data_IF_774364548967
#
_entry.id   IF_774364548967
#
_cell.length_a   1.000
_cell.length_b   1.000
_cell.length_c   1.000
_cell.angle_alpha   90.00
_cell.angle_beta   90.00
_cell.angle_gamma   90.00
#
_symmetry.space_group_name_H-M   'P 1'
#
loop_
_entity.id
_entity.type
_entity.pdbx_description
1 polymer ?
#
# COMPACT_ATOMS: atom_id res chain seq x y z
N UNK A 1 -33.83 -22.54 27.43
CA UNK A 1 -32.67 -22.33 26.28
C UNK A 1 -33.45 -21.81 24.84
N UNK A 2 -32.71 -21.12 24.10
CA UNK A 2 -33.53 -20.91 22.81
C UNK A 2 -33.66 -21.74 21.51
N UNK A 3 -35.22 -21.78 21.12
CA UNK A 3 -35.19 -22.93 20.26
C UNK A 3 -34.50 -22.63 18.95
N UNK A 4 -33.68 -23.84 18.60
CA UNK A 4 -33.38 -23.66 17.14
C UNK A 4 -33.72 -23.30 16.21
N UNK A 5 -35.26 -23.48 16.19
CA UNK A 5 -35.62 -23.53 14.66
C UNK A 5 -36.72 -22.51 15.45
N UNK A 6 -36.46 -21.70 15.83
CA UNK A 6 -37.24 -20.20 16.09
C UNK A 6 -36.78 -19.42 15.29
N UNK A 7 -36.92 -19.33 13.86
CA UNK A 7 -36.56 -18.58 12.50
C UNK A 7 -37.42 -17.22 12.48
N UNK A 8 -38.48 -16.97 13.50
CA UNK A 8 -39.71 -16.25 13.06
C UNK A 8 -39.94 -15.08 14.04
N UNK A 9 -39.53 -15.47 15.25
CA UNK A 9 -39.10 -14.19 16.45
C UNK A 9 -38.21 -13.18 16.19
N UNK A 10 -36.91 -13.45 15.50
CA UNK A 10 -36.05 -12.65 15.28
C UNK A 10 -35.99 -11.44 14.90
N UNK A 11 -37.00 -11.56 13.53
CA UNK A 11 -38.01 -10.94 13.12
C UNK A 11 -38.97 -9.32 13.71
N UNK A 12 -39.54 -10.35 14.51
CA UNK A 12 -40.48 -9.19 15.28
C UNK A 12 -39.77 -8.64 16.38
N UNK A 13 -38.49 -8.92 16.83
CA UNK A 13 -37.95 -8.15 17.83
C UNK A 13 -36.84 -6.77 17.01
N UNK A 14 -36.97 -5.69 17.80
CA UNK A 14 -36.68 -4.34 17.27
C UNK A 14 -34.98 -4.83 17.49
N UNK A 15 -33.95 -4.42 16.36
CA UNK A 15 -32.59 -4.75 15.78
C UNK A 15 -31.90 -3.87 16.77
N UNK A 16 -31.24 -4.21 17.90
CA UNK A 16 -30.82 -2.68 19.04
C UNK A 16 -29.97 -1.90 17.65
N UNK A 17 -30.14 -0.82 17.81
CA UNK A 17 -29.43 0.37 17.09
C UNK A 17 -28.05 0.07 17.91
N UNK A 18 -26.96 0.13 16.81
CA UNK A 18 -25.59 0.04 17.32
C UNK A 18 -25.27 1.63 17.45
N UNK A 19 -24.97 1.89 19.05
CA UNK A 19 -24.56 2.86 19.48
C UNK A 19 -23.30 3.86 19.38
N UNK A 20 -23.79 5.13 18.95
CA UNK A 20 -22.82 5.80 18.42
C UNK A 20 -23.54 6.81 17.25
N UNK A 21 -22.54 7.59 16.59
CA UNK A 21 -22.80 8.27 15.21
C UNK A 21 -23.56 7.28 14.42
N UNK A 22 -24.60 7.40 13.76
CA UNK A 22 -24.95 6.79 12.58
C UNK A 22 -24.34 6.67 11.47
N UNK A 23 -23.91 5.42 11.22
CA UNK A 23 -22.69 4.84 9.96
C UNK A 23 -23.21 6.28 8.70
N UNK A 24 -22.77 6.88 8.23
CA UNK A 24 -23.08 8.10 6.93
C UNK A 24 -23.45 7.90 5.93
N UNK A 25 -23.46 5.97 5.78
CA UNK A 25 -23.29 5.11 4.50
C UNK A 25 -22.44 5.83 3.73
N UNK A 26 -21.41 6.47 4.05
CA UNK A 26 -20.06 7.06 3.26
C UNK A 26 -19.05 6.71 3.52
N UNK A 27 -18.83 6.10 4.66
CA UNK A 27 -17.72 5.98 5.49
C UNK A 27 -17.08 4.54 5.41
N UNK A 28 -16.23 4.58 4.39
CA UNK A 28 -15.14 3.15 4.17
C UNK A 28 -14.79 2.13 5.18
N UNK A 29 -15.04 1.08 4.74
CA UNK A 29 -14.36 0.05 5.66
C UNK A 29 -12.90 0.45 6.38
N UNK A 30 -12.37 -0.29 7.37
CA UNK A 30 -11.37 -0.11 7.28
C UNK A 30 -10.23 -0.99 5.99
N UNK A 31 -11.06 -1.95 5.63
CA UNK A 31 -10.29 -2.56 4.37
C UNK A 31 -10.47 -2.44 3.29
N UNK A 32 -11.95 -1.36 2.66
CA UNK A 32 -11.37 -0.23 1.78
C UNK A 32 -10.88 0.80 1.73
N UNK A 33 -10.45 1.19 2.80
CA UNK A 33 -9.28 2.18 2.64
C UNK A 33 -8.30 1.31 2.21
N UNK A 34 -7.74 0.53 2.87
CA UNK A 34 -6.54 -0.23 2.84
C UNK A 34 -6.42 -0.57 1.09
N UNK A 35 -7.42 -0.94 0.70
CA UNK A 35 -7.68 -1.20 -0.32
C UNK A 35 -7.12 -0.08 -1.40
N UNK A 36 -7.73 1.11 -1.56
CA UNK A 36 -8.09 2.20 -2.25
C UNK A 36 -6.76 2.76 -2.32
N UNK A 37 -6.26 2.63 -0.98
CA UNK A 37 -4.37 3.08 -0.89
C UNK A 37 -3.68 2.28 -1.93
N UNK A 38 -3.50 0.94 -1.57
CA UNK A 38 -3.04 -0.08 -2.49
C UNK A 38 -3.36 0.39 -4.24
N UNK A 39 -4.47 0.54 -4.11
CA UNK A 39 -4.93 0.98 -5.47
C UNK A 39 -4.08 2.14 -6.12
N UNK A 40 -4.03 3.35 -5.18
CA UNK A 40 -3.36 4.78 -5.13
C UNK A 40 -2.13 4.93 -5.69
N UNK A 41 -1.20 3.71 -4.93
CA UNK A 41 0.53 3.07 -4.85
C UNK A 41 0.69 2.15 -5.89
N UNK A 42 -0.08 1.81 -6.73
CA UNK A 42 -0.14 0.67 -7.53
C UNK A 42 -0.24 2.02 -8.83
N UNK A 43 -0.98 3.12 -9.10
CA UNK A 43 -1.13 4.04 -10.13
C UNK A 43 0.10 4.80 -10.33
N UNK A 44 0.65 5.38 -9.03
CA UNK A 44 1.84 6.14 -8.51
C UNK A 44 3.14 5.80 -8.68
N UNK A 45 3.56 4.03 -8.82
CA UNK A 45 4.45 3.42 -8.32
C UNK A 45 4.69 2.11 -9.22
N UNK A 46 6.03 1.92 -9.61
CA UNK A 46 6.32 0.83 -10.72
C UNK A 46 7.36 -0.14 -9.28
N UNK A 47 6.90 -1.54 -9.53
CA UNK A 47 7.81 -2.12 -8.50
C UNK A 47 8.94 -3.10 -9.56
N UNK A 48 9.89 -3.31 -9.71
CA UNK A 48 10.62 -3.88 -10.39
C UNK A 48 11.67 -5.32 -9.89
N UNK A 49 11.69 -6.21 -10.29
CA UNK A 49 13.22 -6.89 -9.78
C UNK A 49 14.42 -6.99 -10.20
N UNK A 50 14.90 -6.70 -9.29
CA UNK A 50 16.89 -7.09 -10.48
C UNK A 50 17.11 -8.29 -9.52
N UNK A 51 18.64 -8.76 -9.57
CA UNK A 51 19.20 -9.35 -9.04
C UNK A 51 20.39 -8.69 -8.83
N UNK A 52 20.40 -9.30 -7.31
CA UNK A 52 21.58 -9.26 -6.27
C UNK A 52 22.87 -8.50 -6.79
N UNK A 53 23.45 -9.36 -7.57
CA UNK A 53 24.54 -9.07 -8.62
C UNK A 53 24.44 -8.17 -9.52
N UNK A 54 23.51 -7.23 -9.63
CA UNK A 54 23.38 -6.28 -10.50
C UNK A 54 23.47 -4.95 -9.83
N UNK A 55 23.23 -4.98 -8.72
CA UNK A 55 23.06 -3.76 -7.97
C UNK A 55 24.74 -3.00 -8.20
N UNK A 56 25.84 -3.27 -7.88
CA UNK A 56 27.18 -2.80 -7.50
C UNK A 56 26.92 -2.15 -9.38
N UNK A 57 26.47 -2.12 -9.97
CA UNK A 57 26.46 -1.92 -11.69
C UNK A 57 25.23 -0.52 -11.91
N UNK A 58 24.11 -0.70 -11.31
CA UNK A 58 23.03 0.60 -11.02
C UNK A 58 23.83 1.29 -10.28
N UNK A 59 24.62 0.90 -8.69
CA UNK A 59 25.15 1.88 -8.35
C UNK A 59 26.15 2.90 -8.71
N UNK A 60 26.74 2.50 -9.72
CA UNK A 60 27.97 3.12 -11.02
C UNK A 60 26.93 3.69 -11.54
N UNK A 61 26.00 3.71 -11.98
CA UNK A 61 25.18 3.94 -13.14
C UNK A 61 24.56 5.39 -12.80
N UNK A 62 23.63 5.32 -11.55
CA UNK A 62 23.64 6.23 -10.63
C UNK A 62 24.42 7.19 -9.76
N UNK A 63 25.85 6.90 -9.72
CA UNK A 63 26.81 7.66 -9.36
C UNK A 63 27.44 8.86 -10.41
N UNK A 64 27.44 7.75 -11.78
CA UNK A 64 28.22 8.92 -13.19
C UNK A 64 26.94 8.28 -14.15
N UNK A 65 25.97 9.68 -13.38
CA UNK A 65 25.32 9.36 -14.95
C UNK A 65 25.59 10.15 -16.14
N UNK A 66 24.87 9.59 -17.19
CA UNK A 66 25.80 10.03 -18.67
C UNK A 66 24.79 11.58 -18.37
N UNK A 67 26.28 12.41 -18.84
CA UNK A 67 25.80 13.74 -19.17
C UNK A 67 24.53 14.45 -20.38
N UNK A 68 24.40 13.61 -21.45
CA UNK A 68 23.89 13.74 -22.21
C UNK A 68 22.22 12.81 -21.95
N UNK A 69 22.05 12.42 -20.69
CA UNK A 69 20.09 12.58 -20.64
C UNK A 69 19.46 13.45 -19.52
N UNK A 70 20.00 14.48 -19.29
CA UNK A 70 19.60 15.96 -18.96
C UNK A 70 19.07 15.41 -17.57
N UNK A 71 19.43 14.41 -16.69
CA UNK A 71 18.66 13.90 -15.68
C UNK A 71 18.73 15.13 -14.04
N UNK A 72 17.58 16.04 -13.68
CA UNK A 72 18.34 16.55 -12.23
C UNK A 72 18.54 15.88 -11.37
N UNK A 73 19.29 16.26 -10.88
CA UNK A 73 20.01 16.12 -9.67
C UNK A 73 19.37 15.24 -8.12
N UNK A 74 18.34 16.22 -8.11
CA UNK A 74 17.31 16.23 -7.10
C UNK A 74 16.41 14.44 -7.58
N UNK A 75 16.35 14.49 -9.00
CA UNK A 75 15.39 13.37 -9.09
C UNK A 75 16.28 11.85 -9.01
N UNK A 76 18.05 12.08 -9.21
CA UNK A 76 19.18 10.94 -9.25
C UNK A 76 19.38 10.74 -8.10
N UNK A 77 19.17 11.80 -6.94
CA UNK A 77 19.33 11.54 -5.38
C UNK A 77 18.14 10.35 -4.98
N UNK A 78 17.20 11.46 -5.15
CA UNK A 78 15.74 10.43 -5.33
C UNK A 78 16.03 8.48 -5.38
N UNK A 79 16.51 8.43 -6.64
CA UNK A 79 16.73 6.43 -7.74
C UNK A 79 17.37 6.22 -6.34
N UNK A 80 18.86 6.90 -6.15
CA UNK A 80 20.11 6.43 -5.58
C UNK A 80 19.47 5.88 -4.04
N UNK A 81 18.70 6.73 -3.15
CA UNK A 81 18.40 7.03 -2.30
C UNK A 81 17.09 5.35 -2.43
N UNK A 82 16.43 5.45 -2.83
CA UNK A 82 15.59 4.38 -3.23
C UNK A 82 16.17 2.84 -3.69
N UNK A 83 17.23 2.87 -4.44
CA UNK A 83 18.37 1.57 -4.84
C UNK A 83 18.99 1.18 -3.35
N UNK A 84 19.30 2.21 -3.36
CA UNK A 84 20.35 1.74 -1.42
C UNK A 84 19.62 1.64 -0.28
N UNK A 85 18.89 2.15 -0.19
CA UNK A 85 17.43 2.01 0.80
C UNK A 85 17.34 0.35 0.65
N UNK A 86 16.57 -0.27 -0.39
CA UNK A 86 16.17 -1.31 -0.76
C UNK A 86 16.97 -2.39 -0.50
N UNK A 87 18.54 -2.29 -0.76
CA UNK A 87 19.48 -2.90 -0.85
C UNK A 87 20.30 -3.23 0.79
N UNK A 88 19.80 -2.45 1.58
CA UNK A 88 20.57 -2.59 3.05
C UNK A 88 19.17 -2.94 4.05
N UNK A 89 17.98 -2.60 3.58
CA UNK A 89 16.96 -3.48 4.16
C UNK A 89 16.60 -4.84 3.98
N UNK A 90 17.09 -5.79 3.47
CA UNK A 90 17.11 -7.09 3.13
C UNK A 90 17.79 -8.13 4.42
N UNK A 91 18.61 -7.23 4.91
CA UNK A 91 19.43 -7.99 5.98
C UNK A 91 18.84 -8.25 7.16
N UNK A 92 17.57 -7.63 7.48
CA UNK A 92 17.25 -8.38 9.07
C UNK A 92 16.00 -9.03 8.85
#
# INVERSE_FOLDING_TARGET
MKDSHDTKTPDLLPVPRRRGRPSTGTALSGAERQARYRAQQAEKTVTVTFNRGDLPALKLLLANPNPSLDVDQVTLDRLAGAVFDAAIGQGR
#
